data_IF_127192219023
#
_entry.id   IF_127192219023
#
_cell.length_a   1.000
_cell.length_b   1.000
_cell.length_c   1.000
_cell.angle_alpha   90.00
_cell.angle_beta   90.00
_cell.angle_gamma   90.00
#
_symmetry.space_group_name_H-M   'P 1'
#
loop_
_entity.id
_entity.type
_entity.pdbx_description
1 polymer ?
#
# COMPACT_ATOMS: atom_id res chain seq x y z
N UNK A 1 -12.65 6.49 5.94
CA UNK A 1 -12.98 6.13 4.54
C UNK A 1 -13.35 7.20 3.68
N UNK A 2 -13.48 8.31 4.13
CA UNK A 2 -14.15 9.51 3.47
C UNK A 2 -13.23 10.38 2.46
N UNK A 3 -11.63 10.42 2.94
CA UNK A 3 -10.68 11.28 2.02
C UNK A 3 -10.69 11.34 0.77
N UNK A 4 -11.41 10.28 -0.01
CA UNK A 4 -10.97 9.97 -1.49
C UNK A 4 -12.61 11.18 -1.70
N UNK A 5 -13.83 11.00 -1.30
CA UNK A 5 -14.66 11.65 -1.61
C UNK A 5 -14.49 12.97 -1.41
N UNK A 6 -14.27 13.37 -0.43
CA UNK A 6 -13.64 14.93 -0.57
C UNK A 6 -12.87 15.49 -1.46
N UNK A 7 -11.41 14.21 -1.88
CA UNK A 7 -10.97 15.06 -2.90
C UNK A 7 -11.69 14.36 -3.95
N UNK A 8 -12.08 14.20 -4.48
CA UNK A 8 -13.19 13.97 -6.15
C UNK A 8 -13.96 15.62 -5.93
N UNK A 9 -14.59 15.53 -4.10
CA UNK A 9 -15.07 16.72 -4.56
C UNK A 9 -14.68 17.97 -5.06
N UNK A 10 -13.52 18.33 -4.42
CA UNK A 10 -12.47 19.28 -4.56
C UNK A 10 -11.75 19.00 -5.98
N UNK A 11 -11.07 18.25 -6.22
CA UNK A 11 -11.12 18.32 -7.74
C UNK A 11 -12.17 18.33 -8.58
N UNK A 12 -13.54 18.56 -8.59
CA UNK A 12 -14.64 18.38 -9.44
C UNK A 12 -14.51 20.29 -9.56
N UNK A 13 -14.68 20.41 -8.37
CA UNK A 13 -14.85 22.23 -8.14
C UNK A 13 -14.06 23.12 -8.74
N UNK A 14 -12.48 22.63 -8.74
CA UNK A 14 -11.28 23.06 -9.57
C UNK A 14 -11.85 22.94 -10.88
N UNK A 15 -11.63 21.79 -11.48
CA UNK A 15 -11.97 21.13 -12.85
C UNK A 15 -12.86 20.86 -13.20
N UNK A 16 -14.25 21.87 -13.42
CA UNK A 16 -15.66 21.53 -13.80
C UNK A 16 -15.68 20.23 -15.37
N UNK A 17 -14.95 20.53 -15.71
CA UNK A 17 -14.52 19.14 -17.07
C UNK A 17 -13.88 18.27 -16.68
N UNK A 18 -13.23 17.62 -15.92
CA UNK A 18 -12.53 16.42 -15.17
C UNK A 18 -14.18 15.25 -15.18
N UNK A 19 -13.49 14.33 -15.68
CA UNK A 19 -14.45 13.24 -15.16
C UNK A 19 -13.89 12.00 -14.98
N UNK A 20 -14.30 11.58 -13.34
CA UNK A 20 -14.07 10.65 -12.94
C UNK A 20 -14.46 9.03 -13.81
N UNK A 21 -13.59 8.19 -14.57
CA UNK A 21 -13.36 6.99 -15.03
C UNK A 21 -13.72 5.98 -14.33
N UNK A 22 -13.03 5.58 -13.39
CA UNK A 22 -13.08 4.45 -12.59
C UNK A 22 -13.01 4.81 -11.32
N UNK A 23 -13.15 3.92 -10.09
CA UNK A 23 -13.03 3.85 -8.87
C UNK A 23 -12.32 2.26 -8.00
N UNK A 24 -11.12 1.99 -8.33
CA UNK A 24 -10.62 0.98 -7.54
C UNK A 24 -10.42 0.98 -5.84
N UNK A 25 -10.57 -0.08 -5.38
CA UNK A 25 -9.84 -0.60 -3.95
C UNK A 25 -8.61 -1.19 -4.29
N UNK A 26 -7.51 -0.97 -4.28
CA UNK A 26 -6.52 -1.52 -4.04
C UNK A 26 -6.32 -2.29 -2.70
N UNK A 27 -5.49 -3.73 -2.51
CA UNK A 27 -5.10 -3.48 -1.43
C UNK A 27 -3.44 -3.77 -1.52
N UNK A 28 -2.72 -2.41 -0.98
CA UNK A 28 -1.42 -2.83 -0.45
C UNK A 28 -0.77 -3.18 0.34
N UNK A 29 -0.47 -4.82 -0.14
CA UNK A 29 0.64 -5.34 0.68
C UNK A 29 1.93 -5.15 0.70
N UNK A 30 2.65 -4.46 2.17
CA UNK A 30 3.90 -3.91 1.64
C UNK A 30 4.00 -5.71 1.92
N UNK A 31 5.40 -5.45 1.07
CA UNK A 31 6.60 -6.80 1.00
C UNK A 31 7.24 -6.76 2.19
N UNK A 32 6.68 -7.82 3.77
CA UNK A 32 7.40 -7.75 4.60
C UNK A 32 8.53 -8.49 4.69
N UNK A 33 9.33 -8.92 3.46
CA UNK A 33 10.60 -9.68 3.66
C UNK A 33 11.40 -9.33 4.55
N UNK A 34 12.11 -10.38 5.29
CA UNK A 34 13.00 -9.86 6.70
C UNK A 34 12.60 -9.25 7.89
N UNK A 35 11.22 -9.21 7.64
CA UNK A 35 10.76 -8.57 8.68
C UNK A 35 9.86 -9.90 9.97
N UNK A 36 10.09 -10.03 11.34
CA UNK A 36 9.69 -10.66 12.18
C UNK A 36 8.22 -9.86 12.34
N UNK A 37 7.12 -10.85 12.63
CA UNK A 37 5.80 -10.16 13.09
C UNK A 37 4.91 -10.59 13.95
N UNK A 38 4.48 -10.19 14.69
CA UNK A 38 3.62 -10.43 15.67
C UNK A 38 2.03 -11.65 14.66
N UNK A 39 1.38 -12.32 15.91
CA UNK A 39 -0.04 -12.53 15.53
C UNK A 39 -0.79 -11.83 14.65
N UNK A 40 -0.97 -10.42 14.50
CA UNK A 40 -1.46 -9.16 14.45
C UNK A 40 -0.59 -8.86 13.40
N UNK A 41 0.30 -9.30 12.86
CA UNK A 41 1.33 -9.02 11.38
C UNK A 41 1.86 -7.31 11.58
N UNK A 42 2.06 -7.05 13.03
CA UNK A 42 2.45 -6.06 13.39
C UNK A 42 4.41 -6.11 13.20
N UNK A 43 5.37 -5.16 12.69
CA UNK A 43 6.74 -5.61 12.46
C UNK A 43 7.54 -5.31 14.59
N UNK A 44 8.04 -6.46 14.35
CA UNK A 44 8.74 -6.91 16.22
C UNK A 44 10.10 -7.12 15.86
N UNK A 45 10.79 -6.80 14.70
CA UNK A 45 12.09 -7.11 14.21
C UNK A 45 12.16 -7.06 12.52
N UNK A 46 13.51 -6.63 12.73
CA UNK A 46 14.05 -7.25 11.12
C UNK A 46 15.21 -8.35 10.94
N UNK A 47 15.05 -9.15 10.16
CA UNK A 47 16.18 -10.10 9.58
C UNK A 47 16.67 -9.32 8.17
N UNK A 48 18.04 -8.75 8.06
CA UNK A 48 18.30 -8.40 6.95
C UNK A 48 18.83 -9.77 6.10
N UNK A 49 18.09 -9.57 4.74
CA UNK A 49 17.75 -11.02 4.35
C UNK A 49 19.33 -10.44 3.23
N UNK A 50 19.82 -12.40 3.20
CA UNK A 50 21.09 -11.97 2.24
C UNK A 50 20.09 -12.28 0.62
N UNK A 51 19.93 -11.13 0.12
CA UNK A 51 19.19 -11.40 -1.09
C UNK A 51 20.14 -12.05 -2.09
N UNK A 52 21.17 -12.09 -2.16
CA UNK A 52 22.52 -12.89 -3.09
C UNK A 52 22.80 -13.47 -2.43
N UNK A 53 22.61 -14.41 -1.46
CA UNK A 53 23.04 -16.28 -1.11
C UNK A 53 23.01 -16.57 -2.08
N UNK A 54 22.96 -17.78 -2.10
CA UNK A 54 23.07 -18.99 -3.04
C UNK A 54 22.37 -20.09 -2.36
N UNK A 55 20.85 -20.71 -3.18
CA UNK A 55 19.72 -21.69 -2.53
C UNK A 55 20.72 -22.61 -1.33
N UNK A 56 20.29 -22.28 -0.38
CA UNK A 56 20.55 -23.57 0.58
C UNK A 56 19.69 -24.87 0.02
N UNK A 57 20.43 -26.08 -0.21
CA UNK A 57 20.07 -27.50 -0.83
C UNK A 57 19.13 -27.97 0.03
#
# INVERSE_FOLDING_TARGET
MDDALRLETQLAAAHPSLDVVDRVITLRHDKLLGRLLDPYGRSTGVVPPDVWAEPAI
#
